data_IF_251081646504
#
_entry.id   IF_251081646504
#
_cell.length_a   1.000
_cell.length_b   1.000
_cell.length_c   1.000
_cell.angle_alpha   90.00
_cell.angle_beta   90.00
_cell.angle_gamma   90.00
#
_symmetry.space_group_name_H-M   'P 1'
#
loop_
_entity.id
_entity.type
_entity.pdbx_description
1 polymer ?
#
# COMPACT_ATOMS: atom_id res chain seq x y z
N UNK A 1 -0.48 18.39 -37.97
CA UNK A 1 0.19 17.45 -37.94
C UNK A 1 -1.25 15.56 -37.56
N UNK A 2 -1.09 15.11 -38.60
CA UNK A 2 -1.69 13.76 -38.26
C UNK A 2 -1.32 13.01 -37.88
N UNK A 3 -1.34 12.22 -36.69
CA UNK A 3 -1.02 11.43 -36.09
C UNK A 3 -1.22 9.84 -36.45
N UNK A 4 -0.52 8.96 -36.81
CA UNK A 4 -0.81 7.67 -37.41
C UNK A 4 -1.21 6.89 -35.74
N UNK A 5 -2.40 7.09 -35.10
CA UNK A 5 -2.73 6.27 -33.59
C UNK A 5 -3.27 4.96 -34.01
N UNK A 6 -3.00 4.04 -33.06
CA UNK A 6 -2.93 2.37 -33.45
C UNK A 6 -4.90 2.69 -32.93
N UNK A 7 -5.31 1.73 -33.77
CA UNK A 7 -6.79 1.61 -33.53
C UNK A 7 -7.52 2.50 -34.26
N UNK A 8 -7.11 3.01 -35.27
CA UNK A 8 -7.03 3.78 -36.54
C UNK A 8 -7.89 3.33 -37.32
N UNK A 9 -8.82 4.18 -38.69
CA UNK A 9 -8.41 5.45 -38.85
C UNK A 9 -9.42 6.50 -37.59
N UNK A 10 -9.04 7.49 -37.32
CA UNK A 10 -9.46 8.17 -36.05
C UNK A 10 -10.41 9.19 -37.20
N UNK A 11 -11.65 9.48 -36.37
CA UNK A 11 -12.27 10.56 -37.05
C UNK A 11 -12.47 11.55 -36.00
N UNK A 12 -11.82 13.14 -36.07
CA UNK A 12 -12.26 13.96 -35.54
C UNK A 12 -13.66 13.85 -35.03
N UNK A 13 -14.51 13.99 -33.89
CA UNK A 13 -15.78 14.34 -33.82
C UNK A 13 -15.72 16.41 -33.36
N UNK A 14 -15.17 16.47 -32.33
CA UNK A 14 -15.00 17.57 -31.90
C UNK A 14 -13.43 18.08 -31.70
N UNK A 15 -13.48 19.81 -31.49
CA UNK A 15 -12.31 20.38 -30.88
C UNK A 15 -12.27 21.73 -30.22
N UNK A 16 -12.20 22.16 -29.09
CA UNK A 16 -12.06 23.31 -28.39
C UNK A 16 -10.71 23.46 -27.79
N UNK A 17 -11.27 24.47 -26.47
CA UNK A 17 -10.52 24.91 -25.22
C UNK A 17 -10.66 24.48 -24.41
N UNK A 18 -10.21 24.17 -23.25
CA UNK A 18 -10.81 23.74 -21.86
C UNK A 18 -9.90 24.30 -21.05
N UNK A 19 -9.83 25.41 -20.34
CA UNK A 19 -9.28 26.33 -19.39
C UNK A 19 -7.50 26.69 -20.07
N UNK A 20 -7.99 27.28 -21.29
CA UNK A 20 -6.80 27.52 -22.35
C UNK A 20 -5.82 26.66 -22.89
N UNK A 21 -6.29 25.31 -22.58
CA UNK A 21 -5.64 24.04 -23.03
C UNK A 21 -6.59 23.47 -24.29
N UNK A 22 -5.63 23.10 -25.52
CA UNK A 22 -6.53 22.62 -26.55
C UNK A 22 -7.20 21.22 -26.44
N UNK A 23 -8.17 20.88 -26.83
CA UNK A 23 -8.75 19.64 -26.69
C UNK A 23 -9.28 18.92 -28.02
N UNK A 24 -9.44 17.81 -28.16
CA UNK A 24 -9.68 17.19 -29.03
C UNK A 24 -10.50 15.81 -29.15
N UNK A 25 -11.62 15.50 -29.59
CA UNK A 25 -12.21 14.70 -29.35
C UNK A 25 -12.37 13.58 -30.56
N UNK A 26 -11.90 12.13 -30.93
CA UNK A 26 -11.93 11.55 -32.03
C UNK A 26 -12.57 10.26 -31.10
N UNK A 27 -13.38 9.37 -32.61
CA UNK A 27 -14.08 8.34 -32.37
C UNK A 27 -13.39 7.13 -33.77
N UNK A 28 -13.15 6.02 -33.37
CA UNK A 28 -12.71 5.05 -34.74
C UNK A 28 -13.96 4.16 -34.56
N UNK A 29 -13.55 3.09 -35.57
CA UNK A 29 -15.23 2.94 -36.42
C UNK A 29 -15.60 1.50 -35.52
N UNK A 30 -15.21 1.61 -34.48
CA UNK A 30 -15.20 0.05 -33.72
C UNK A 30 -16.14 1.31 -32.69
N UNK A 31 -16.19 2.68 -32.09
CA UNK A 31 -16.86 3.50 -31.31
C UNK A 31 -16.17 3.69 -30.12
N UNK A 32 -14.73 3.51 -30.40
CA UNK A 32 -14.01 4.32 -28.73
C UNK A 32 -13.77 5.32 -29.11
N UNK A 33 -13.83 6.35 -28.12
CA UNK A 33 -13.48 7.97 -27.97
C UNK A 33 -12.24 8.08 -27.43
N UNK A 34 -11.27 8.42 -28.47
CA UNK A 34 -10.21 9.02 -27.74
C UNK A 34 -10.32 10.95 -27.22
N UNK A 35 -10.51 10.92 -26.44
CA UNK A 35 -10.18 12.36 -26.04
C UNK A 35 -8.81 12.53 -25.45
N UNK A 36 -7.91 13.68 -26.11
CA UNK A 36 -6.38 14.78 -26.14
C UNK A 36 -6.89 15.57 -25.41
N UNK A 37 -6.17 16.44 -24.39
CA UNK A 37 -5.61 17.47 -23.74
C UNK A 37 -4.77 17.94 -24.38
N UNK A 38 -4.03 18.95 -24.45
CA UNK A 38 -2.67 19.15 -25.35
C UNK A 38 -1.83 20.03 -24.18
N UNK A 39 -0.74 19.72 -23.48
CA UNK A 39 -0.09 21.13 -23.20
C UNK A 39 0.67 21.42 -23.83
N UNK A 40 0.53 23.07 -23.57
CA UNK A 40 1.27 24.00 -24.60
C UNK A 40 2.27 24.50 -23.41
N UNK A 41 3.57 25.02 -24.23
CA UNK A 41 4.62 25.52 -23.20
C UNK A 41 4.97 26.92 -24.46
N UNK A 42 4.96 28.11 -24.11
CA UNK A 42 5.37 28.84 -25.19
C UNK A 42 5.17 28.84 -26.39
N UNK A 43 3.65 28.63 -26.76
CA UNK A 43 3.17 28.54 -28.17
C UNK A 43 3.64 27.10 -28.82
N UNK A 44 4.00 26.41 -28.41
CA UNK A 44 4.53 24.71 -28.47
C UNK A 44 3.92 23.82 -27.77
N UNK A 45 3.18 22.43 -28.55
CA UNK A 45 2.62 21.67 -27.69
C UNK A 45 4.02 20.88 -27.37
N UNK A 46 3.85 20.59 -26.21
CA UNK A 46 4.85 19.73 -25.26
C UNK A 46 4.49 18.17 -25.26
N UNK A 47 3.18 18.41 -24.92
CA UNK A 47 2.56 16.93 -24.30
C UNK A 47 1.09 16.94 -24.74
N UNK A 48 -0.02 15.87 -24.35
CA UNK A 48 -0.85 15.62 -24.62
C UNK A 48 -1.42 14.58 -23.21
N UNK A 49 -2.32 14.70 -22.53
CA UNK A 49 -2.78 13.76 -21.77
C UNK A 49 -4.33 13.03 -22.75
N UNK A 50 -4.09 11.70 -23.12
CA UNK A 50 -4.69 10.90 -23.47
C UNK A 50 -5.96 10.30 -22.69
N UNK A 51 -7.33 10.32 -23.28
CA UNK A 51 -8.28 9.43 -22.49
C UNK A 51 -8.95 8.65 -23.25
N UNK A 52 -8.92 7.22 -23.22
CA UNK A 52 -9.17 6.50 -24.07
C UNK A 52 -11.08 6.10 -23.64
N UNK A 53 -11.75 5.94 -23.93
CA UNK A 53 -13.16 5.35 -23.61
C UNK A 53 -13.81 4.24 -24.57
N UNK A 54 -14.33 3.22 -23.96
CA UNK A 54 -15.44 2.33 -24.76
C UNK A 54 -16.87 2.52 -24.45
N UNK A 55 -17.08 2.76 -25.64
CA UNK A 55 -18.80 3.42 -25.16
C UNK A 55 -19.39 1.90 -25.72
N UNK A 56 -20.73 1.77 -24.74
CA UNK A 56 -21.73 0.83 -24.72
C UNK A 56 -22.73 1.65 -24.79
N UNK A 57 -24.35 1.12 -25.77
CA UNK A 57 -25.90 1.61 -25.60
C UNK A 57 -26.43 0.45 -24.78
N UNK A 58 -26.77 0.71 -24.09
CA UNK A 58 -27.56 -0.84 -23.14
C UNK A 58 -29.14 -0.31 -23.08
N UNK A 59 -29.85 -1.16 -22.37
CA UNK A 59 -31.19 -1.61 -22.06
C UNK A 59 -31.20 -1.54 -20.87
N UNK A 60 -31.95 -1.10 -20.20
CA UNK A 60 -32.10 -1.71 -18.60
C UNK A 60 -31.66 -0.32 -17.38
N UNK A 61 -32.21 -0.84 -16.22
CA UNK A 61 -31.14 -0.14 -14.97
C UNK A 61 -29.80 -0.59 -15.05
N UNK A 62 -28.89 0.63 -14.79
CA UNK A 62 -27.59 0.92 -14.97
C UNK A 62 -27.06 0.14 -13.44
N UNK A 63 -27.65 -0.01 -12.24
CA UNK A 63 -27.78 -0.38 -10.99
C UNK A 63 -27.10 -1.65 -11.07
N UNK A 64 -27.90 -2.29 -11.93
CA UNK A 64 -27.98 -4.11 -12.34
C UNK A 64 -26.30 -4.10 -13.14
N UNK A 65 -25.56 -3.46 -13.71
CA UNK A 65 -24.32 -3.36 -14.60
C UNK A 65 -23.10 -3.67 -13.78
N UNK A 66 -22.64 -5.70 -13.84
CA UNK A 66 -21.14 -5.19 -13.02
C UNK A 66 -20.17 -4.95 -14.20
N UNK A 67 -19.59 -3.88 -14.25
CA UNK A 67 -18.68 -3.14 -14.78
C UNK A 67 -17.49 -4.21 -14.43
N UNK A 68 -16.43 -4.82 -15.34
CA UNK A 68 -15.33 -4.95 -14.56
C UNK A 68 -14.22 -3.87 -14.71
N UNK A 69 -14.49 -2.33 -14.96
CA UNK A 69 -14.07 -1.20 -15.00
C UNK A 69 -15.05 -0.09 -14.69
N UNK A 70 -14.12 0.89 -14.22
CA UNK A 70 -14.80 2.02 -13.66
C UNK A 70 -15.82 2.83 -15.52
N UNK A 71 -16.93 2.52 -15.08
CA UNK A 71 -18.05 2.91 -16.17
C UNK A 71 -18.67 4.40 -16.05
N UNK A 72 -18.69 5.29 -16.58
CA UNK A 72 -19.51 6.59 -16.63
C UNK A 72 -21.08 5.85 -17.28
N UNK A 73 -21.87 6.13 -16.23
CA UNK A 73 -23.03 6.05 -16.67
C UNK A 73 -23.94 7.30 -16.99
N UNK A 74 -24.41 7.31 -18.52
CA UNK A 74 -25.31 8.68 -18.98
C UNK A 74 -26.78 7.99 -19.41
N UNK A 75 -27.83 8.86 -19.26
CA UNK A 75 -29.10 8.29 -19.32
C UNK A 75 -29.12 9.95 -19.96
N UNK A 76 -29.61 9.90 -21.49
CA UNK A 76 -30.37 11.01 -21.91
C UNK A 76 -31.83 10.92 -22.24
N UNK A 77 -32.56 11.61 -21.93
CA UNK A 77 -34.28 11.66 -22.46
C UNK A 77 -34.03 13.19 -23.20
N UNK A 78 -34.22 12.83 -24.36
CA UNK A 78 -34.50 13.86 -25.24
C UNK A 78 -35.82 13.53 -26.30
N UNK A 79 -35.45 12.75 -27.57
CA UNK A 79 -37.40 12.08 -27.91
C UNK A 79 -37.64 10.94 -27.18
N UNK A 80 -36.40 9.87 -27.26
CA UNK A 80 -36.52 9.21 -26.95
C UNK A 80 -35.08 8.39 -25.74
N UNK A 81 -35.49 7.49 -24.92
CA UNK A 81 -34.32 7.46 -23.51
C UNK A 81 -33.66 6.51 -23.76
N UNK A 82 -32.63 7.36 -24.17
CA UNK A 82 -31.33 6.64 -24.46
C UNK A 82 -30.19 6.03 -23.16
N UNK A 83 -29.16 5.06 -22.88
CA UNK A 83 -28.88 4.81 -21.92
C UNK A 83 -27.49 4.24 -22.20
N UNK A 84 -26.25 4.60 -22.12
CA UNK A 84 -24.83 4.80 -22.53
C UNK A 84 -24.03 4.52 -21.30
N UNK A 85 -23.19 3.42 -21.24
CA UNK A 85 -21.88 3.37 -20.64
C UNK A 85 -20.48 3.74 -21.10
N UNK A 86 -19.66 4.00 -20.79
CA UNK A 86 -18.56 4.71 -20.84
C UNK A 86 -17.31 3.82 -19.65
N UNK A 87 -17.01 3.04 -20.55
CA UNK A 87 -15.76 2.24 -19.82
C UNK A 87 -14.31 2.93 -20.86
N UNK A 88 -13.82 3.37 -18.83
CA UNK A 88 -12.75 4.50 -19.46
C UNK A 88 -11.61 3.72 -19.19
N UNK A 89 -10.27 3.52 -19.41
CA UNK A 89 -8.85 3.55 -19.49
C UNK A 89 -8.29 4.79 -18.25
N UNK A 90 -7.33 4.91 -17.80
CA UNK A 90 -6.57 5.73 -16.59
C UNK A 90 -5.62 6.59 -17.63
N UNK A 91 -6.31 8.10 -17.43
CA UNK A 91 -5.97 9.45 -18.39
C UNK A 91 -4.37 8.88 -17.96
N UNK A 92 -3.90 9.22 -19.65
CA UNK A 92 -1.91 8.97 -19.75
C UNK A 92 -1.73 9.96 -20.05
N UNK A 93 -0.24 10.80 -19.57
CA UNK A 93 0.10 11.67 -19.84
C UNK A 93 1.35 11.17 -20.91
N UNK A 94 1.70 11.76 -22.01
CA UNK A 94 2.35 11.34 -23.36
C UNK A 94 3.10 12.84 -23.89
N UNK A 95 4.51 12.66 -24.05
CA UNK A 95 4.93 14.01 -24.82
C UNK A 95 4.38 14.04 -26.17
N UNK A 96 4.26 14.96 -26.59
CA UNK A 96 3.68 14.96 -28.19
C UNK A 96 4.76 14.64 -29.53
N UNK A 97 5.03 13.78 -29.25
CA UNK A 97 5.74 12.63 -30.17
C UNK A 97 4.81 11.33 -30.46
N UNK A 98 5.05 10.98 -31.68
CA UNK A 98 4.15 9.92 -32.53
C UNK A 98 3.96 8.62 -31.29
N UNK A 99 5.63 8.17 -31.07
CA UNK A 99 5.62 7.04 -30.61
C UNK A 99 4.89 7.09 -29.36
N UNK A 100 5.00 7.58 -28.24
CA UNK A 100 4.81 8.67 -26.76
C UNK A 100 2.96 8.39 -27.13
N UNK A 101 2.46 8.65 -28.01
CA UNK A 101 1.05 9.04 -28.14
C UNK A 101 0.85 7.39 -28.48
N UNK A 102 1.27 6.75 -29.21
CA UNK A 102 0.92 5.73 -30.00
C UNK A 102 0.94 5.00 -28.80
N UNK A 103 1.79 4.68 -28.48
CA UNK A 103 2.48 3.90 -26.79
C UNK A 103 0.92 4.18 -25.83
N UNK A 104 0.62 5.27 -25.48
CA UNK A 104 0.19 5.39 -25.00
C UNK A 104 -1.40 5.32 -24.91
N UNK A 105 -1.51 5.13 -26.37
CA UNK A 105 -2.73 4.55 -26.99
C UNK A 105 -2.90 2.83 -26.39
N UNK A 106 -1.94 2.67 -27.29
CA UNK A 106 -2.23 0.92 -26.64
C UNK A 106 -2.05 0.72 -25.45
N UNK A 107 -1.41 1.46 -24.60
CA UNK A 107 -1.45 0.92 -23.24
C UNK A 107 -3.28 0.84 -22.57
N UNK A 108 -3.39 2.11 -22.88
CA UNK A 108 -4.97 2.77 -22.74
C UNK A 108 -5.66 1.25 -23.19
N UNK A 109 -6.10 1.10 -24.25
CA UNK A 109 -6.85 -0.04 -25.12
C UNK A 109 -6.46 -1.23 -24.30
N UNK A 110 -5.40 -1.33 -24.32
CA UNK A 110 -5.27 -2.89 -23.37
C UNK A 110 -5.64 -2.77 -21.80
N UNK A 111 -5.85 -1.50 -21.46
CA UNK A 111 -7.08 -1.82 -20.08
C UNK A 111 -8.33 -1.94 -20.72
N UNK A 112 -8.83 -1.51 -21.93
CA UNK A 112 -10.31 -1.52 -21.56
C UNK A 112 -10.64 -2.63 -22.86
N UNK A 113 -9.85 -2.90 -23.68
CA UNK A 113 -10.32 -3.96 -24.43
C UNK A 113 -10.96 -4.87 -24.13
N UNK A 114 -10.68 -5.76 -23.38
CA UNK A 114 -11.60 -6.74 -23.01
C UNK A 114 -12.93 -6.37 -21.67
N UNK A 115 -12.79 -5.04 -21.81
CA UNK A 115 -14.04 -4.37 -20.94
C UNK A 115 -15.53 -5.31 -21.44
N UNK A 116 -16.26 -5.58 -20.73
CA UNK A 116 -17.76 -5.48 -21.06
C UNK A 116 -18.52 -5.83 -19.67
N UNK A 117 -20.19 -5.30 -20.24
CA UNK A 117 -20.81 -5.20 -19.21
C UNK A 117 -21.70 -6.05 -18.95
N UNK A 118 -21.56 -6.84 -17.74
CA UNK A 118 -22.09 -8.30 -17.44
C UNK A 118 -23.20 -7.63 -16.37
N UNK A 119 -24.45 -8.70 -17.00
CA UNK A 119 -25.95 -8.02 -16.20
C UNK A 119 -26.80 -7.32 -17.15
N UNK A 120 -26.38 -6.83 -17.92
CA UNK A 120 -27.45 -5.95 -18.92
C UNK A 120 -27.09 -6.33 -20.25
N UNK A 121 -27.93 -6.24 -21.01
CA UNK A 121 -28.01 -6.27 -22.67
C UNK A 121 -26.87 -5.12 -23.27
N UNK A 122 -25.89 -4.95 -23.27
CA UNK A 122 -24.97 -4.33 -24.09
C UNK A 122 -24.58 -4.37 -25.12
N UNK A 123 -24.80 -2.96 -26.08
CA UNK A 123 -23.71 -3.17 -26.84
C UNK A 123 -22.95 -2.27 -27.65
N UNK A 124 -21.70 -2.40 -28.39
CA UNK A 124 -20.61 -1.12 -28.28
C UNK A 124 -21.79 -0.46 -29.36
N UNK A 125 -20.88 1.06 -28.92
CA UNK A 125 -21.15 2.07 -29.64
C UNK A 125 -21.09 1.77 -31.23
N UNK A 126 -20.22 1.23 -31.98
CA UNK A 126 -19.60 0.60 -33.13
C UNK A 126 -21.41 -0.01 -33.65
N UNK A 127 -21.82 -0.68 -33.05
CA UNK A 127 -22.50 -1.76 -33.56
C UNK A 127 -24.18 -1.04 -33.05
N UNK A 128 -24.15 0.42 -32.83
CA UNK A 128 -25.50 0.94 -32.28
C UNK A 128 -26.03 1.36 -33.43
N UNK A 129 -27.13 1.46 -33.33
CA UNK A 129 -27.76 1.97 -34.36
C UNK A 129 -27.73 3.48 -34.39
N UNK A 130 -27.74 4.12 -35.86
CA UNK A 130 -27.72 5.53 -35.90
C UNK A 130 -27.84 6.49 -35.01
N UNK A 131 -29.52 6.32 -34.61
CA UNK A 131 -30.08 7.52 -33.21
C UNK A 131 -29.60 6.99 -32.34
N UNK A 132 -29.34 6.18 -31.64
CA UNK A 132 -28.21 6.17 -30.16
C UNK A 132 -26.77 6.31 -30.23
N UNK A 133 -25.89 6.10 -31.25
CA UNK A 133 -25.10 7.20 -31.57
C UNK A 133 -25.38 8.60 -31.97
N UNK A 134 -26.15 9.21 -32.61
CA UNK A 134 -26.07 10.17 -32.87
C UNK A 134 -26.43 10.84 -31.52
N UNK A 135 -27.82 10.11 -30.77
CA UNK A 135 -28.15 10.68 -29.25
C UNK A 135 -26.73 10.99 -28.21
N UNK A 136 -25.83 10.12 -28.77
CA UNK A 136 -24.21 10.19 -27.67
C UNK A 136 -23.51 11.17 -28.13
N UNK A 137 -23.45 11.36 -29.56
CA UNK A 137 -22.34 12.09 -30.06
C UNK A 137 -22.78 13.08 -30.39
N UNK A 138 -24.29 13.26 -30.37
CA UNK A 138 -24.54 14.94 -30.79
C UNK A 138 -24.63 15.79 -29.30
N UNK A 139 -24.33 15.35 -28.15
CA UNK A 139 -24.08 16.08 -26.69
C UNK A 139 -22.60 16.58 -26.91
N UNK A 140 -22.15 16.99 -26.64
CA UNK A 140 -20.54 17.07 -26.82
C UNK A 140 -20.21 17.02 -24.96
N UNK A 141 -21.13 17.18 -23.97
CA UNK A 141 -21.18 17.90 -22.64
C UNK A 141 -20.74 16.05 -22.64
N UNK A 142 -21.79 15.05 -22.51
CA UNK A 142 -21.71 13.92 -22.59
C UNK A 142 -20.11 12.97 -23.00
N UNK A 143 -19.69 13.69 -24.05
CA UNK A 143 -18.52 12.65 -24.26
C UNK A 143 -17.09 13.72 -23.52
N UNK A 144 -17.32 14.67 -22.92
CA UNK A 144 -16.11 14.96 -21.80
C UNK A 144 -16.68 14.56 -20.15
N UNK A 145 -17.46 13.57 -20.08
CA UNK A 145 -17.78 12.96 -18.98
C UNK A 145 -16.46 11.75 -18.91
N UNK A 146 -15.56 12.57 -17.67
CA UNK A 146 -14.77 11.59 -17.25
C UNK A 146 -15.28 11.16 -16.09
N UNK A 147 -15.03 9.09 -15.93
CA UNK A 147 -15.24 9.02 -14.48
C UNK A 147 -14.91 9.64 -13.31
N UNK A 148 -15.05 9.88 -12.67
CA UNK A 148 -14.59 9.74 -11.27
C UNK A 148 -13.67 8.37 -10.81
N UNK A 149 -13.20 8.05 -11.85
CA UNK A 149 -11.92 7.36 -11.48
C UNK A 149 -11.16 7.73 -10.29
N UNK A 150 -11.77 7.06 -9.16
CA UNK A 150 -11.65 7.67 -7.76
C UNK A 150 -10.70 8.74 -7.52
N UNK A 151 -10.65 9.95 -7.87
CA UNK A 151 -9.58 10.79 -7.70
C UNK A 151 -9.34 10.75 -6.20
N UNK A 152 -8.52 9.90 -5.44
CA UNK A 152 -8.52 8.82 -4.76
C UNK A 152 -9.55 10.15 -3.20
N UNK A 153 -10.69 10.01 -2.76
CA UNK A 153 -11.58 10.77 -2.14
C UNK A 153 -9.97 11.88 -1.83
N UNK A 154 -10.59 12.94 -1.76
CA UNK A 154 -9.15 13.94 -1.48
C UNK A 154 -8.82 13.76 0.02
N UNK A 155 -7.42 12.69 -0.20
CA UNK A 155 -7.21 11.47 0.91
C UNK A 155 -7.00 12.33 2.19
N UNK A 156 -8.23 12.43 3.25
CA UNK A 156 -8.01 13.36 4.49
C UNK A 156 -6.57 13.14 4.73
N UNK A 157 -5.95 14.24 4.50
CA UNK A 157 -4.29 14.37 4.90
C UNK A 157 -4.61 14.84 6.06
N UNK A 158 -3.39 14.03 6.94
CA UNK A 158 -3.76 14.72 8.36
C UNK A 158 -1.87 15.41 8.51
N UNK A 159 -2.08 16.65 8.71
CA UNK A 159 -1.11 17.46 9.06
C UNK A 159 -0.32 16.64 10.38
N UNK A 160 1.04 16.21 10.14
CA UNK A 160 2.44 15.75 10.66
C UNK A 160 2.37 16.86 11.41
N UNK A 161 1.94 18.30 11.69
CA UNK A 161 2.52 19.21 12.11
C UNK A 161 2.51 20.75 11.37
N UNK A 162 3.45 21.54 11.76
CA UNK A 162 3.15 22.86 11.29
C UNK A 162 4.72 23.45 10.71
N UNK A 163 5.20 24.03 9.98
CA UNK A 163 6.39 24.28 9.47
C UNK A 163 6.53 25.53 10.81
N UNK A 164 8.15 26.10 10.26
CA UNK A 164 8.38 27.38 10.92
C UNK A 164 6.93 28.83 10.91
N UNK A 165 7.05 28.48 9.59
CA UNK A 165 6.15 29.93 8.91
C UNK A 165 4.39 29.27 8.76
N UNK A 166 3.76 28.57 9.96
CA UNK A 166 2.61 27.78 10.57
C UNK A 166 2.22 26.96 9.09
N UNK A 167 2.49 26.83 8.28
CA UNK A 167 2.26 26.12 7.01
C UNK A 167 2.48 24.60 7.32
N UNK A 168 1.22 23.67 7.30
CA UNK A 168 0.61 22.75 7.12
C UNK A 168 1.86 21.62 6.81
N UNK A 169 2.49 20.70 7.16
CA UNK A 169 3.43 19.40 6.58
C UNK A 169 2.67 18.07 6.34
N UNK A 170 2.93 17.73 5.56
CA UNK A 170 2.42 16.56 4.99
C UNK A 170 3.71 15.35 4.86
N UNK A 171 2.92 13.92 5.26
CA UNK A 171 3.55 12.92 4.58
C UNK A 171 3.34 12.28 3.59
N UNK A 172 3.64 12.10 2.53
CA UNK A 172 2.49 11.82 1.83
C UNK A 172 2.97 10.82 0.82
N UNK A 173 2.89 9.47 0.79
CA UNK A 173 2.44 8.61 -0.34
C UNK A 173 3.99 7.41 -0.40
N UNK A 174 4.75 7.26 0.71
CA UNK A 174 5.91 6.27 0.88
C UNK A 174 5.47 5.04 1.53
N UNK A 175 6.86 4.35 0.99
CA UNK A 175 6.83 2.18 1.01
C UNK A 175 7.49 2.69 2.16
N UNK A 176 8.74 3.32 2.79
CA UNK A 176 9.28 3.40 3.42
C UNK A 176 10.15 4.92 4.27
N UNK A 177 9.50 4.30 5.51
CA UNK A 177 10.39 5.84 6.62
C UNK A 177 11.11 5.26 7.76
N UNK A 178 12.30 5.86 8.01
CA UNK A 178 13.30 5.93 8.96
C UNK A 178 13.20 7.17 9.75
N UNK A 179 12.55 7.00 11.43
CA UNK A 179 12.25 7.73 12.08
C UNK A 179 13.42 7.99 12.92
N UNK A 180 14.66 8.80 13.35
CA UNK A 180 16.08 8.88 13.73
C UNK A 180 16.31 9.87 14.46
N UNK A 181 16.96 10.15 15.60
CA UNK A 181 17.53 11.14 15.79
C UNK A 181 16.67 11.32 17.39
N UNK A 182 15.54 11.28 17.78
CA UNK A 182 14.61 11.16 18.65
C UNK A 182 14.77 10.66 19.86
N UNK A 183 14.43 10.73 21.07
CA UNK A 183 14.79 10.20 22.46
C UNK A 183 13.36 8.82 22.14
N UNK A 184 13.42 7.94 22.72
CA UNK A 184 12.59 6.62 22.25
C UNK A 184 11.43 6.94 22.50
N UNK A 185 10.56 8.02 23.52
CA UNK A 185 9.49 8.34 23.37
C UNK A 185 8.67 8.96 22.53
N UNK A 186 9.86 10.12 21.66
CA UNK A 186 9.62 10.62 20.86
C UNK A 186 9.23 10.54 19.79
N UNK A 187 10.81 8.93 19.35
CA UNK A 187 10.21 8.37 18.33
C UNK A 187 9.09 7.46 17.98
N UNK A 188 8.55 7.12 19.16
CA UNK A 188 7.27 6.18 19.42
C UNK A 188 6.59 7.05 18.95
N UNK A 189 6.19 8.60 19.37
CA UNK A 189 5.40 9.46 18.68
C UNK A 189 5.27 9.75 17.72
N UNK A 190 6.79 9.79 16.81
CA UNK A 190 6.08 10.21 15.52
C UNK A 190 5.57 8.90 14.73
N UNK A 191 6.09 7.68 14.93
CA UNK A 191 5.33 6.24 14.24
C UNK A 191 4.08 6.04 14.73
N UNK A 192 3.88 6.48 15.91
CA UNK A 192 1.95 6.57 16.26
C UNK A 192 1.34 7.69 15.42
N UNK A 193 2.10 8.87 15.27
CA UNK A 193 1.69 9.72 14.16
C UNK A 193 1.56 9.02 12.83
N UNK A 194 2.52 8.71 12.29
CA UNK A 194 2.44 7.45 10.94
C UNK A 194 0.89 6.28 10.96
N UNK A 195 0.67 5.98 12.51
CA UNK A 195 0.05 4.58 12.79
C UNK A 195 -1.14 5.79 12.38
N UNK A 196 -1.69 6.25 13.52
CA UNK A 196 -3.08 7.23 12.90
C UNK A 196 -3.47 7.90 11.89
N UNK A 197 -2.40 8.16 10.68
CA UNK A 197 -2.51 8.65 9.50
C UNK A 197 -2.93 7.50 8.46
N UNK A 198 -2.50 6.89 8.75
CA UNK A 198 -2.89 5.23 7.86
C UNK A 198 -3.95 5.09 8.22
N UNK A 199 -4.14 4.60 9.54
CA UNK A 199 -5.63 4.34 9.98
C UNK A 199 -7.01 5.48 9.66
N UNK A 200 -7.06 6.57 9.51
CA UNK A 200 -7.87 7.89 8.94
C UNK A 200 -7.82 7.14 7.65
N UNK A 201 -6.87 7.26 6.79
CA UNK A 201 -6.59 6.67 4.79
C UNK A 201 -7.39 5.26 5.23
N UNK A 202 -7.86 4.31 5.76
CA UNK A 202 -8.64 3.17 5.57
C UNK A 202 -7.57 2.09 5.63
N UNK A 203 -6.16 2.09 6.05
CA UNK A 203 -5.07 0.99 5.90
C UNK A 203 -5.21 0.05 7.42
N UNK A 204 -4.77 -0.66 7.22
CA UNK A 204 -4.53 -1.52 7.91
C UNK A 204 -2.96 -1.27 8.82
N UNK A 205 -2.71 -1.59 10.01
CA UNK A 205 -1.78 -1.15 10.91
C UNK A 205 -0.79 -2.32 11.64
N UNK A 206 0.29 -2.73 11.52
CA UNK A 206 0.87 -3.76 12.30
C UNK A 206 1.92 -3.37 12.62
N UNK A 207 1.87 -3.00 14.07
CA UNK A 207 2.88 -2.01 14.78
C UNK A 207 3.57 -3.27 15.73
N UNK A 208 5.04 -3.56 15.50
CA UNK A 208 5.60 -4.08 16.46
C UNK A 208 6.67 -3.99 17.36
N UNK A 209 6.12 -3.71 18.62
CA UNK A 209 6.86 -2.54 19.38
C UNK A 209 7.35 -3.04 20.85
N UNK A 210 8.54 -3.15 20.72
CA UNK A 210 9.55 -3.53 21.75
C UNK A 210 9.54 -2.37 23.32
N UNK A 211 8.93 -1.04 22.97
CA UNK A 211 9.58 0.09 23.85
C UNK A 211 7.98 0.02 25.14
N UNK A 212 7.00 -0.89 24.61
CA UNK A 212 5.96 -0.91 25.36
C UNK A 212 5.22 -0.08 25.30
N UNK A 213 5.04 1.33 24.27
CA UNK A 213 4.20 2.06 23.97
C UNK A 213 3.20 2.13 23.99
N UNK A 214 2.05 3.08 24.35
CA UNK A 214 0.56 3.14 24.02
C UNK A 214 0.59 3.65 23.08
N UNK A 215 -0.02 2.51 22.36
CA UNK A 215 -0.30 3.09 20.88
C UNK A 215 -1.76 3.59 20.70
N UNK A 216 -2.66 4.03 21.60
CA UNK A 216 -3.34 5.02 22.30
C UNK A 216 -4.55 5.52 21.04
N UNK A 217 -5.55 4.45 21.21
CA UNK A 217 -6.94 4.21 20.83
C UNK A 217 -7.41 3.53 22.15
N UNK A 218 -8.89 3.81 22.79
CA UNK A 218 -9.05 2.93 23.66
C UNK A 218 -9.83 2.17 22.60
N UNK A 219 -10.31 0.72 22.96
CA UNK A 219 -11.26 0.08 22.02
C UNK A 219 -12.72 0.36 22.16
N UNK A 220 -13.69 1.33 21.18
CA UNK A 220 -14.83 1.72 21.43
C UNK A 220 -15.52 0.68 21.72
N UNK A 221 -16.45 0.33 22.82
CA UNK A 221 -16.71 -0.79 23.63
C UNK A 221 -18.33 -0.19 22.86
N UNK A 222 -18.89 -1.09 22.08
CA UNK A 222 -20.02 -1.49 21.15
C UNK A 222 -21.14 -0.67 22.19
N UNK A 223 -21.20 -1.42 23.66
CA UNK A 223 -22.33 -1.15 24.31
C UNK A 223 -22.07 0.62 25.34
N UNK A 224 -21.13 1.03 24.77
CA UNK A 224 -20.43 2.17 25.62
C UNK A 224 -21.25 3.19 24.47
N UNK A 225 -21.01 3.11 23.24
CA UNK A 225 -21.30 3.38 22.09
C UNK A 225 -22.47 3.82 21.79
N UNK A 226 -23.79 2.37 22.37
CA UNK A 226 -24.76 2.25 22.44
C UNK A 226 -25.65 3.48 23.43
N UNK A 227 -25.29 3.13 24.27
CA UNK A 227 -24.86 3.92 25.62
C UNK A 227 -24.93 5.43 25.34
N UNK A 228 -24.25 6.00 24.45
CA UNK A 228 -24.01 7.30 24.37
C UNK A 228 -25.04 7.50 23.28
N UNK A 229 -25.57 6.82 22.66
CA UNK A 229 -26.49 7.42 21.09
C UNK A 229 -26.34 7.41 20.33
N UNK A 230 -25.55 6.47 19.66
CA UNK A 230 -24.02 6.24 18.68
C UNK A 230 -25.58 5.43 17.84
N UNK A 231 -25.56 5.45 16.43
CA UNK A 231 -26.45 4.43 15.99
C UNK A 231 -25.62 3.76 15.37
N UNK A 232 -24.39 3.43 15.07
CA UNK A 232 -23.00 2.43 14.53
C UNK A 232 -22.70 1.41 15.07
N UNK A 233 -23.28 0.15 14.00
CA UNK A 233 -23.01 -1.11 14.46
C UNK A 233 -21.89 -1.91 14.28
N UNK A 234 -20.90 -0.69 14.07
CA UNK A 234 -19.61 -1.46 14.75
C UNK A 234 -18.38 0.17 14.50
N UNK A 235 -17.57 0.11 15.68
CA UNK A 235 -16.35 1.19 14.88
C UNK A 235 -15.37 0.92 13.97
N UNK A 236 -15.25 2.16 13.01
CA UNK A 236 -14.74 2.32 12.26
C UNK A 236 -13.23 1.97 11.61
N UNK A 237 -12.75 1.80 13.29
CA UNK A 237 -11.05 1.50 13.29
C UNK A 237 -11.42 0.73 14.43
N UNK A 238 -11.21 -0.63 14.44
CA UNK A 238 -10.63 -1.81 15.67
C UNK A 238 -8.90 -1.93 15.92
N UNK A 239 -8.89 -1.90 17.54
CA UNK A 239 -7.75 -2.94 18.22
C UNK A 239 -7.24 -3.46 18.66
N UNK A 240 -6.64 -4.29 18.93
CA UNK A 240 -6.32 -6.22 18.71
C UNK A 240 -4.94 -6.19 19.24
N UNK A 241 -4.89 -6.35 20.29
CA UNK A 241 -3.16 -6.86 20.89
C UNK A 241 -2.90 -7.82 20.74
N UNK A 242 -1.77 -8.09 21.10
CA UNK A 242 -0.59 -9.45 20.56
C UNK A 242 0.49 -9.60 21.95
N UNK A 243 0.35 -10.31 22.61
CA UNK A 243 1.67 -10.69 23.31
C UNK A 243 2.65 -12.03 23.23
N UNK A 244 3.55 -11.51 22.48
CA UNK A 244 4.53 -13.07 23.05
C UNK A 244 4.45 -14.33 23.55
N UNK A 245 4.42 -15.28 23.51
CA UNK A 245 4.45 -16.46 24.49
C UNK A 245 2.82 -16.40 24.58
N UNK A 246 1.53 -15.54 24.53
CA UNK A 246 0.30 -15.93 24.87
C UNK A 246 -0.37 -16.10 23.71
N UNK A 247 -0.15 -15.09 22.99
CA UNK A 247 -1.29 -14.72 21.71
C UNK A 247 -0.51 -15.18 20.45
N UNK A 248 0.49 -14.44 20.13
CA UNK A 248 1.72 -15.24 19.12
C UNK A 248 2.97 -16.11 19.47
N UNK A 249 3.13 -17.22 18.42
CA UNK A 249 4.21 -17.48 18.46
C UNK A 249 5.04 -17.49 17.58
N UNK A 250 6.60 -17.87 17.87
CA UNK A 250 7.49 -18.00 16.67
C UNK A 250 7.24 -19.26 15.74
N UNK A 251 6.92 -19.37 14.62
CA UNK A 251 7.33 -20.12 13.79
C UNK A 251 8.86 -20.16 13.45
N UNK A 252 9.35 -21.43 13.68
CA UNK A 252 11.03 -22.03 13.34
C UNK A 252 11.36 -21.71 12.16
N UNK A 253 10.54 -22.45 11.34
CA UNK A 253 11.15 -22.54 9.75
C UNK A 253 11.22 -20.77 9.36
N UNK A 254 10.52 -20.06 9.74
CA UNK A 254 9.79 -18.54 8.91
C UNK A 254 11.24 -18.11 9.62
N UNK A 255 11.99 -18.28 10.32
CA UNK A 255 13.56 -17.32 10.53
C UNK A 255 14.90 -17.08 10.08
N UNK A 256 14.80 -18.31 9.13
CA UNK A 256 16.02 -18.96 8.15
C UNK A 256 16.99 -19.67 9.41
N UNK A 257 18.02 -20.15 8.86
CA UNK A 257 18.88 -20.15 9.56
C UNK A 257 20.10 -20.13 9.88
N UNK A 258 20.99 -19.04 8.80
CA UNK A 258 21.29 -18.28 9.09
C UNK A 258 20.79 -16.76 10.20
N UNK A 259 20.20 -16.09 10.22
CA UNK A 259 19.13 -15.38 11.07
C UNK A 259 19.01 -15.66 12.40
N UNK A 260 18.85 -17.23 12.57
CA UNK A 260 18.40 -17.69 13.95
C UNK A 260 19.94 -18.34 14.56
N UNK A 261 20.89 -18.12 13.70
CA UNK A 261 22.26 -18.54 14.27
C UNK A 261 22.67 -17.43 14.97
N UNK A 262 22.62 -16.39 14.04
CA UNK A 262 23.17 -15.16 14.42
C UNK A 262 22.43 -13.93 15.30
N UNK A 263 21.63 -14.50 15.54
CA UNK A 263 20.79 -13.61 16.85
C UNK A 263 20.67 -13.79 18.16
N UNK A 264 21.37 -15.66 18.11
CA UNK A 264 21.65 -16.44 19.23
C UNK A 264 23.14 -16.26 19.59
N UNK A 265 24.34 -16.02 18.77
CA UNK A 265 25.30 -15.50 18.77
C UNK A 265 25.92 -17.42 19.17
N UNK A 266 25.48 -17.90 17.86
CA UNK A 266 26.09 -19.07 17.76
C UNK A 266 27.61 -19.13 17.24
N UNK A 267 28.90 -20.00 17.90
CA UNK A 267 29.78 -20.08 17.07
C UNK A 267 29.74 -20.04 15.54
N UNK A 268 30.89 -20.24 14.66
CA UNK A 268 30.92 -20.41 13.36
C UNK A 268 30.91 -22.09 12.71
N UNK A 269 31.10 -22.64 13.76
CA UNK A 269 30.91 -24.20 13.47
C UNK A 269 30.06 -24.35 13.77
N UNK A 270 29.60 -24.08 14.67
CA UNK A 270 27.78 -24.75 14.78
C UNK A 270 26.93 -24.12 13.93
N UNK A 271 27.33 -22.15 13.88
CA UNK A 271 26.04 -22.05 12.46
C UNK A 271 26.37 -22.72 11.01
N UNK A 272 27.68 -23.15 10.96
CA UNK A 272 27.98 -23.78 9.60
C UNK A 272 26.97 -25.26 9.60
N UNK A 273 27.11 -25.95 10.61
CA UNK A 273 26.55 -27.46 10.94
C UNK A 273 24.54 -26.93 10.38
N UNK A 274 24.42 -25.95 11.86
CA UNK A 274 22.54 -25.76 10.94
C UNK A 274 22.07 -25.47 9.80
N UNK A 275 23.22 -24.29 9.03
CA UNK A 275 22.84 -23.87 7.90
C UNK A 275 23.24 -24.74 6.96
N UNK A 276 24.23 -26.02 6.89
CA UNK A 276 23.88 -26.80 6.12
C UNK A 276 22.63 -27.37 6.06
N UNK A 277 22.06 -27.85 6.70
CA UNK A 277 20.71 -28.64 7.03
C UNK A 277 19.40 -28.23 5.86
N UNK A 278 19.80 -26.71 6.00
CA UNK A 278 18.64 -25.73 4.79
C UNK A 278 17.44 -25.74 6.04
N UNK A 279 16.11 -25.42 5.46
CA UNK A 279 14.93 -24.97 6.33
C UNK A 279 15.39 -25.50 8.22
N UNK A 280 14.35 -24.67 8.73
CA UNK A 280 14.63 -25.15 10.03
C UNK A 280 13.44 -25.36 10.52
N UNK A 281 13.32 -26.70 11.65
CA UNK A 281 12.11 -27.53 11.38
C UNK A 281 11.32 -27.26 12.27
N UNK A 282 10.22 -27.64 12.89
CA UNK A 282 8.80 -26.92 13.83
C UNK A 282 9.45 -26.98 15.17
N UNK A 283 10.45 -27.47 15.37
CA UNK A 283 10.46 -27.60 16.97
C UNK A 283 12.27 -27.25 17.23
N UNK A 284 12.41 -27.10 18.34
CA UNK A 284 13.85 -26.91 18.99
C UNK A 284 14.33 -28.16 18.91
N UNK A 285 13.23 -29.13 19.38
CA UNK A 285 13.73 -30.69 19.87
C UNK A 285 14.14 -31.29 18.70
N UNK A 286 13.49 -31.21 18.08
CA UNK A 286 13.82 -31.79 16.27
C UNK A 286 15.15 -31.21 15.97
N UNK A 287 15.44 -29.98 15.87
CA UNK A 287 16.63 -29.84 15.63
C UNK A 287 17.67 -29.88 16.48
N UNK A 288 17.44 -30.28 17.43
CA UNK A 288 18.67 -30.45 18.61
C UNK A 288 19.18 -32.19 18.53
N UNK A 289 17.71 -32.83 17.95
CA UNK A 289 17.64 -34.54 18.02
C UNK A 289 18.43 -34.92 16.51
N UNK A 290 18.32 -33.89 15.56
CA UNK A 290 19.03 -33.90 14.48
C UNK A 290 20.36 -34.22 14.50
N UNK A 291 21.20 -33.65 15.11
CA UNK A 291 22.53 -33.24 15.49
C UNK A 291 23.02 -34.20 16.58
N UNK A 292 22.36 -35.28 17.47
CA UNK A 292 22.58 -35.82 18.33
C UNK A 292 23.24 -37.54 17.66
N UNK A 293 23.08 -37.83 16.89
CA UNK A 293 23.81 -39.00 15.95
C UNK A 293 25.21 -38.50 15.27
N UNK A 294 25.68 -37.20 15.35
CA UNK A 294 26.31 -37.23 14.73
C UNK A 294 27.95 -37.23 15.45
N UNK A 295 29.14 -37.44 14.95
CA UNK A 295 30.36 -37.84 15.73
C UNK A 295 31.33 -36.48 15.78
N UNK A 296 31.12 -35.49 15.28
CA UNK A 296 31.62 -34.45 14.96
C UNK A 296 31.34 -33.60 16.09
N UNK A 297 32.39 -32.78 16.68
CA UNK A 297 32.36 -32.01 18.03
C UNK A 297 31.61 -30.62 17.32
N UNK A 298 31.47 -30.44 16.15
CA UNK A 298 30.55 -29.06 15.73
C UNK A 298 29.09 -28.87 15.80
N UNK A 299 28.80 -30.38 15.22
CA UNK A 299 27.16 -30.66 15.14
C UNK A 299 26.75 -30.42 16.69
N UNK A 300 27.92 -31.75 17.40
CA UNK A 300 27.46 -31.99 19.02
C UNK A 300 27.21 -30.29 19.52
N UNK A 301 28.13 -29.61 19.46
CA UNK A 301 28.09 -28.61 19.55
C UNK A 301 26.69 -27.32 19.46
N UNK A 302 26.29 -27.61 18.27
CA UNK A 302 24.82 -26.89 17.55
C UNK A 302 23.85 -27.93 18.37
N UNK A 303 23.69 -29.02 18.65
CA UNK A 303 22.76 -29.50 19.46
C UNK A 303 22.75 -29.50 21.27
N UNK A 304 24.04 -28.99 21.50
CA UNK A 304 24.17 -28.39 22.75
C UNK A 304 23.24 -26.91 23.08
N UNK A 305 23.97 -25.93 21.81
CA UNK A 305 23.57 -24.40 22.03
C UNK A 305 21.93 -24.54 21.55
N UNK A 306 21.29 -25.40 20.84
CA UNK A 306 19.73 -25.54 20.23
C UNK A 306 18.87 -25.74 22.13
N UNK A 307 19.91 -26.98 22.41
CA UNK A 307 19.05 -27.72 23.59
C UNK A 307 19.23 -26.41 24.92
N UNK A 308 20.51 -25.54 24.91
CA UNK A 308 20.17 -24.11 25.81
C UNK A 308 19.00 -23.33 25.49
N UNK A 309 18.97 -22.95 24.29
CA UNK A 309 17.99 -22.14 23.50
C UNK A 309 16.21 -22.31 24.07
N UNK A 310 16.15 -23.81 23.79
CA UNK A 310 15.48 -24.53 24.08
C UNK A 310 14.49 -24.23 25.43
N UNK A 311 15.54 -24.43 26.33
CA UNK A 311 15.19 -24.24 27.35
C UNK A 311 14.29 -22.49 27.66
N UNK A 312 14.92 -21.63 27.26
CA UNK A 312 14.86 -20.50 27.20
C UNK A 312 13.51 -19.73 26.00
N UNK A 313 13.63 -20.75 24.97
CA UNK A 313 12.49 -19.92 24.08
C UNK A 313 11.27 -20.95 24.14
N UNK A 314 11.19 -21.96 24.99
CA UNK A 314 9.54 -23.19 25.05
C UNK A 314 8.73 -22.47 25.09
N UNK A 315 8.73 -21.34 25.70
CA UNK A 315 7.58 -20.10 25.94
C UNK A 315 6.80 -19.77 24.66
N UNK A 316 7.61 -19.76 23.97
CA UNK A 316 7.60 -18.59 22.66
C UNK A 316 7.35 -19.39 21.14
N UNK A 317 7.68 -20.60 21.35
CA UNK A 317 7.89 -21.70 20.30
C UNK A 317 6.65 -22.92 20.08
N UNK A 318 6.19 -23.04 19.11
CA UNK A 318 5.36 -24.26 18.87
C UNK A 318 3.88 -23.54 18.75
N UNK A 319 3.61 -22.84 18.40
CA UNK A 319 1.71 -22.26 18.06
C UNK A 319 2.25 -21.74 16.37
N UNK A 320 0.37 -21.61 16.35
CA UNK A 320 0.08 -21.41 15.12
C UNK A 320 -0.36 -19.60 15.28
N UNK A 321 0.16 -18.99 14.32
CA UNK A 321 0.12 -17.13 14.80
C UNK A 321 -1.31 -17.09 14.48
N UNK A 322 -1.74 -16.32 14.84
CA UNK A 322 -3.20 -15.59 14.63
C UNK A 322 -3.48 -15.25 12.76
N UNK A 323 -3.90 -15.87 12.43
CA UNK A 323 -4.49 -16.06 10.57
C UNK A 323 -4.89 -14.88 10.39
N UNK A 324 -5.41 -13.78 11.17
CA UNK A 324 -5.67 -11.93 10.73
C UNK A 324 -4.09 -11.63 10.68
N UNK A 325 -3.13 -12.37 11.30
CA UNK A 325 -1.66 -11.18 11.18
C UNK A 325 -0.95 -11.91 10.07
N UNK A 326 -2.08 -13.08 9.51
CA UNK A 326 -1.19 -13.90 8.02
C UNK A 326 -1.99 -13.23 6.76
N UNK A 327 -2.83 -12.83 6.81
CA UNK A 327 -3.62 -12.50 5.78
C UNK A 327 -4.12 -11.18 6.18
N UNK A 328 -3.58 -9.67 5.68
CA UNK A 328 -4.34 -8.44 6.52
C UNK A 328 -5.21 -8.42 5.32
N UNK A 329 -6.80 -9.31 5.48
CA UNK A 329 -7.67 -9.45 4.92
C UNK A 329 -8.41 -7.87 4.69
N UNK A 330 -8.83 -8.19 3.73
CA UNK A 330 -10.23 -7.05 3.39
C UNK A 330 -11.29 -7.05 4.11
N UNK A 331 -11.60 -5.80 5.07
CA UNK A 331 -12.64 -5.59 5.53
C UNK A 331 -13.01 -4.28 5.91
N UNK A 332 -14.19 -4.10 5.99
CA UNK A 332 -14.43 -2.70 5.55
C UNK A 332 -14.05 -1.69 6.78
N UNK A 333 -13.61 -2.07 7.67
CA UNK A 333 -12.87 -1.17 8.86
C UNK A 333 -11.64 -1.59 9.09
N UNK A 334 -10.85 -0.17 9.34
CA UNK A 334 -9.45 -0.14 9.37
C UNK A 334 -8.99 -0.53 10.96
N UNK A 335 -7.86 -1.61 11.17
CA UNK A 335 -7.30 -2.44 12.00
C UNK A 335 -5.68 -1.87 12.49
N UNK A 336 -5.76 -1.93 13.96
CA UNK A 336 -4.40 -1.70 14.07
C UNK A 336 -4.25 -3.23 15.19
N UNK A 337 -3.28 -3.79 14.42
CA UNK A 337 -2.51 -5.06 15.53
C UNK A 337 -1.35 -4.17 15.87
N UNK A 338 -1.61 -4.24 17.54
CA UNK A 338 -0.10 -4.11 18.17
C UNK A 338 0.37 -5.21 18.85
N UNK A 339 1.49 -5.57 18.24
CA UNK A 339 2.81 -6.87 19.05
C UNK A 339 3.39 -5.81 20.18
N UNK A 340 3.17 -6.57 21.65
CA UNK A 340 3.88 -6.53 22.31
C UNK A 340 5.50 -7.68 22.00
N UNK A 341 6.35 -7.04 21.58
CA UNK A 341 7.58 -8.09 21.32
C UNK A 341 8.39 -7.53 22.19
N UNK A 342 8.44 -7.46 23.26
CA UNK A 342 9.57 -6.65 24.41
C UNK A 342 10.65 -8.05 24.88
N UNK A 343 9.59 -9.12 25.02
CA UNK A 343 10.31 -10.57 25.29
C UNK A 343 11.19 -10.71 24.14
N UNK A 344 11.24 -10.79 23.52
CA UNK A 344 12.27 -11.42 21.80
C UNK A 344 12.09 -10.12 20.49
N UNK A 345 12.12 -9.32 20.86
CA UNK A 345 11.68 -8.27 19.74
C UNK A 345 11.74 -8.47 18.06
N UNK A 346 13.57 -8.47 18.18
CA UNK A 346 13.83 -9.02 16.59
C UNK A 346 13.79 -10.48 15.91
N UNK A 347 13.46 -10.94 17.03
CA UNK A 347 12.58 -12.36 16.55
C UNK A 347 11.29 -12.37 16.24
N UNK A 348 10.82 -11.97 17.02
CA UNK A 348 9.28 -12.01 16.62
C UNK A 348 9.10 -11.08 15.72
N UNK A 349 9.50 -9.87 15.44
CA UNK A 349 9.49 -8.98 14.24
C UNK A 349 10.00 -9.86 12.73
N UNK A 350 11.44 -10.41 12.79
CA UNK A 350 11.73 -11.46 11.83
C UNK A 350 10.84 -12.47 11.09
N UNK A 351 10.08 -13.00 12.40
CA UNK A 351 9.14 -13.98 12.14
C UNK A 351 7.40 -13.76 11.28
N UNK A 352 7.08 -12.16 12.24
CA UNK A 352 6.09 -11.88 11.56
C UNK A 352 6.27 -11.13 9.83
N UNK A 353 7.39 -10.79 9.90
CA UNK A 353 7.74 -10.15 8.28
C UNK A 353 8.15 -10.97 7.33
N UNK A 354 8.54 -12.13 7.92
CA UNK A 354 8.90 -13.41 6.65
C UNK A 354 8.04 -13.66 5.81
N UNK A 355 6.90 -13.95 6.63
CA UNK A 355 5.39 -14.15 6.69
C UNK A 355 4.87 -13.53 5.45
N UNK A 356 4.93 -11.81 5.74
CA UNK A 356 4.07 -10.91 5.11
C UNK A 356 5.16 -10.78 4.19
N UNK A 357 6.17 -10.74 4.01
CA UNK A 357 7.23 -10.99 2.24
C UNK A 357 7.09 -12.02 1.17
N UNK A 358 6.59 -12.86 1.97
CA UNK A 358 5.57 -14.07 1.33
C UNK A 358 4.25 -13.69 0.80
N UNK A 359 3.80 -13.06 1.08
CA UNK A 359 2.24 -12.39 0.46
C UNK A 359 2.46 -11.19 -0.07
N UNK A 360 1.64 -10.60 -1.33
CA UNK A 360 1.64 -9.39 -1.52
C UNK A 360 -0.01 -8.88 -1.04
N UNK A 361 0.39 -7.64 -0.57
CA UNK A 361 -0.50 -6.99 0.10
C UNK A 361 -1.75 -5.66 -0.63
N UNK A 362 -2.78 -5.95 -0.51
CA UNK A 362 -3.76 -5.75 -0.97
C UNK A 362 -4.99 -4.90 -0.44
N UNK A 363 -5.45 -3.85 0.10
CA UNK A 363 -4.78 -2.46 0.16
C UNK A 363 -3.88 -2.42 1.02
N UNK A 364 -2.38 -1.19 0.63
CA UNK A 364 -1.28 -1.10 1.06
C UNK A 364 -1.55 -1.06 2.59
N UNK A 365 -0.97 -2.11 3.44
CA UNK A 365 -0.60 -1.75 5.09
C UNK A 365 0.44 -1.16 5.74
N UNK A 366 0.31 -0.01 6.61
CA UNK A 366 1.07 -0.14 7.52
C UNK A 366 1.86 -1.12 7.98
N UNK A 367 3.51 -1.07 8.32
CA UNK A 367 3.97 -1.98 8.95
C UNK A 367 4.78 -0.88 9.63
N UNK A 368 4.62 -0.95 10.93
CA UNK A 368 5.35 -0.72 11.98
C UNK A 368 6.07 -0.95 12.92
N UNK A 369 7.58 -0.87 12.61
CA UNK A 369 8.80 -1.91 13.55
C UNK A 369 9.31 -0.81 14.44
N UNK A 370 9.07 -0.99 15.76
CA UNK A 370 9.77 0.13 17.34
C UNK A 370 10.27 -0.62 17.75
N UNK A 371 11.67 -0.76 17.59
CA UNK A 371 12.72 -1.84 18.39
C UNK A 371 13.85 -0.73 19.08
N UNK A 372 14.22 -1.24 20.39
CA UNK A 372 15.23 -0.48 20.92
C UNK A 372 16.84 -0.99 20.62
N UNK A 373 16.91 -1.77 19.91
CA UNK A 373 18.09 -2.70 19.55
C UNK A 373 18.97 -1.31 18.84
N UNK A 374 20.05 -0.87 19.30
CA UNK A 374 21.07 -0.12 18.90
C UNK A 374 21.38 -0.24 17.42
N UNK A 375 21.53 -1.45 17.23
CA UNK A 375 21.48 -1.99 15.33
C UNK A 375 20.23 -3.03 15.27
N UNK A 376 19.58 -2.67 14.15
CA UNK A 376 18.60 -3.23 13.08
C UNK A 376 19.58 -4.87 12.58
N UNK A 377 19.29 -5.69 12.17
CA UNK A 377 19.92 -7.26 12.21
C UNK A 377 19.92 -6.91 10.87
N UNK A 378 20.96 -6.98 9.74
CA UNK A 378 20.72 -7.01 8.34
C UNK A 378 19.81 -7.91 8.06
N UNK A 379 19.88 -9.03 8.32
CA UNK A 379 18.68 -9.78 7.57
C UNK A 379 17.06 -9.46 8.23
N UNK A 380 17.07 -8.51 8.99
CA UNK A 380 15.78 -7.88 9.69
C UNK A 380 15.44 -6.59 8.55
N UNK A 381 16.67 -5.83 8.56
CA UNK A 381 16.52 -4.36 7.81
C UNK A 381 16.31 -5.16 6.02
N UNK A 382 17.15 -6.11 5.78
CA UNK A 382 16.23 -6.58 4.04
C UNK A 382 15.21 -7.03 4.13
N UNK A 383 14.51 -7.78 5.04
CA UNK A 383 12.83 -7.95 5.17
C UNK A 383 12.11 -6.57 4.86
N UNK A 384 12.43 -5.54 6.13
CA UNK A 384 11.88 -4.45 6.22
C UNK A 384 12.06 -3.61 3.99
N UNK A 385 13.23 -3.64 3.97
CA UNK A 385 13.45 -2.90 2.40
C UNK A 385 12.93 -3.80 1.25
N UNK A 386 12.44 -4.98 1.74
CA UNK A 386 11.71 -5.51 0.37
C UNK A 386 10.71 -5.33 0.56
N UNK A 387 9.68 -5.24 1.81
CA UNK A 387 8.10 -5.32 2.37
C UNK A 387 7.39 -4.02 0.81
N UNK A 388 8.16 -2.64 0.48
CA UNK A 388 7.84 -1.98 -0.42
C UNK A 388 7.30 -2.78 -1.30
N UNK A 389 8.02 -3.39 -2.24
CA UNK A 389 7.96 -3.88 -2.86
C UNK A 389 7.18 -5.01 -3.40
N UNK A 390 6.38 -5.44 -2.10
CA UNK A 390 5.21 -6.52 -2.12
C UNK A 390 4.17 -5.79 -1.89
N UNK A 391 4.15 -4.25 -1.61
CA UNK A 391 2.80 -3.46 -1.49
C UNK A 391 2.49 -2.85 -0.04
N UNK A 392 3.34 -2.61 0.61
CA UNK A 392 3.40 -2.30 1.88
C UNK A 392 3.95 -0.86 2.22
N UNK A 393 3.26 -0.40 3.04
CA UNK A 393 4.53 0.81 3.50
C UNK A 393 5.03 0.39 4.84
N UNK A 394 6.06 0.94 4.95
CA UNK A 394 7.17 0.46 6.14
C UNK A 394 7.53 1.68 7.10
N UNK A 395 7.53 1.53 8.41
CA UNK A 395 7.72 2.54 9.24
C UNK A 395 8.81 1.98 9.97
N UNK A 396 10.39 2.33 10.06
CA UNK A 396 10.84 2.20 11.32
C UNK A 396 11.68 2.97 12.73
N UNK A 397 11.60 2.86 13.80
CA UNK A 397 11.93 3.71 14.84
C UNK A 397 13.63 3.31 15.13
N UNK A 398 14.39 3.44 14.55
CA UNK A 398 15.85 3.51 14.22
C UNK A 398 16.89 4.55 15.25
N UNK A 399 17.91 4.05 16.21
CA UNK A 399 18.92 4.87 16.44
C UNK A 399 20.06 5.20 15.95
N UNK A 400 20.20 4.78 15.16
CA UNK A 400 21.31 5.22 14.18
C UNK A 400 20.50 5.61 12.80
N UNK A 401 21.44 6.60 12.24
CA UNK A 401 21.54 7.30 10.89
C UNK A 401 21.99 6.21 9.92
N UNK A 402 22.97 5.58 10.26
CA UNK A 402 23.88 4.37 9.58
C UNK A 402 22.63 3.14 9.55
N UNK A 403 21.89 2.82 10.54
CA UNK A 403 20.49 1.71 10.41
C UNK A 403 19.63 2.46 8.73
N UNK A 404 19.18 3.66 8.98
CA UNK A 404 18.25 3.98 8.37
C UNK A 404 18.71 3.98 6.64
N UNK A 405 20.20 4.17 6.98
CA UNK A 405 21.18 3.92 5.20
C UNK A 405 20.88 2.69 4.92
N UNK A 406 21.06 1.91 5.91
CA UNK A 406 21.42 0.25 5.63
C UNK A 406 20.07 -0.14 5.21
N UNK A 407 18.79 0.33 5.73
CA UNK A 407 17.41 0.07 5.21
C UNK A 407 17.17 0.47 3.82
N UNK A 408 17.89 1.48 3.24
CA UNK A 408 17.51 2.36 2.20
C UNK A 408 16.56 2.79 2.00
N UNK A 409 16.59 3.67 3.30
CA UNK A 409 15.45 4.47 3.46
C UNK A 409 15.40 6.13 2.31
N UNK A 410 14.12 5.86 1.57
CA UNK A 410 14.29 7.13 0.93
C UNK A 410 13.78 8.33 1.37
N UNK A 411 13.12 8.14 2.45
CA UNK A 411 12.19 9.39 3.19
C UNK A 411 12.45 8.72 5.00
N UNK A 412 12.73 10.25 5.31
CA UNK A 412 13.22 10.02 6.84
C UNK A 412 12.95 11.22 7.91
N UNK A 413 12.26 10.80 8.90
CA UNK A 413 12.03 11.92 10.10
C UNK A 413 13.48 11.93 10.99
N UNK A 414 13.92 12.76 10.99
CA UNK A 414 14.90 13.34 11.96
C UNK A 414 14.47 14.28 12.90
N UNK A 415 14.36 13.69 14.05
CA UNK A 415 14.17 14.61 15.41
C UNK A 415 15.46 15.42 15.66
N UNK A 416 15.06 16.89 16.12
CA UNK A 416 15.66 17.69 16.18
C UNK A 416 15.41 18.60 17.58
N UNK A 417 16.43 19.00 18.63
CA UNK A 417 16.52 19.11 19.92
C UNK A 417 15.26 20.42 19.97
N UNK A 418 14.56 20.50 20.70
CA UNK A 418 13.23 21.23 21.23
C UNK A 418 12.11 21.18 20.30
N UNK A 419 11.70 20.07 20.27
CA UNK A 419 10.60 19.31 20.11
C UNK A 419 10.72 20.15 18.10
N UNK A 420 11.21 19.99 17.71
CA UNK A 420 11.33 20.32 16.08
C UNK A 420 11.63 19.15 14.93
N UNK A 421 11.09 18.95 14.05
CA UNK A 421 12.24 17.94 13.37
C UNK A 421 11.93 18.05 12.10
N UNK A 422 12.79 17.15 11.18
CA UNK A 422 12.94 17.18 9.76
C UNK A 422 12.62 16.00 9.15
N UNK A 423 11.67 16.14 7.90
CA UNK A 423 11.18 15.89 7.49
C UNK A 423 11.81 15.59 5.54
N UNK A 424 12.76 15.10 5.71
CA UNK A 424 13.58 14.85 4.31
C UNK A 424 12.66 13.34 3.40
N UNK A 425 12.11 14.28 1.93
CA UNK A 425 11.73 13.25 1.08
C UNK A 425 12.65 14.08 -0.22
N UNK A 426 13.10 12.37 -0.86
CA UNK A 426 13.30 12.63 -2.17
C UNK A 426 14.47 13.99 -2.43
N UNK A 427 15.21 14.58 -1.59
CA UNK A 427 16.31 15.69 -0.96
C UNK A 427 15.85 16.62 -0.74
N UNK A 428 14.44 16.82 -0.45
CA UNK A 428 13.99 18.02 -0.11
C UNK A 428 13.87 17.24 1.53
N UNK A 429 14.43 18.84 2.39
CA UNK A 429 13.97 18.85 3.81
C UNK A 429 13.20 20.15 4.07
N UNK A 430 12.22 19.52 5.02
CA UNK A 430 11.03 20.22 5.64
C UNK A 430 11.06 20.50 7.09
N UNK A 431 11.51 21.62 7.98
CA UNK A 431 11.45 21.43 9.23
C UNK A 431 10.13 21.77 9.89
N UNK A 432 9.29 21.28 10.95
CA UNK A 432 8.56 21.31 11.35
C UNK A 432 7.89 21.17 12.79
N UNK A 433 7.49 21.57 13.39
CA UNK A 433 6.88 20.92 14.92
C UNK A 433 5.71 20.35 14.25
N UNK A 434 6.33 18.78 15.49
CA UNK A 434 4.64 17.95 15.43
C UNK A 434 3.97 18.08 15.77
N UNK A 435 2.50 18.19 15.49
CA UNK A 435 0.87 17.79 16.19
C UNK A 435 1.07 16.50 17.25
N UNK A 436 0.16 17.54 18.40
CA UNK A 436 0.05 15.98 19.33
C UNK A 436 -0.44 15.06 19.22
N UNK A 437 -0.23 14.11 19.18
CA UNK A 437 -1.26 12.70 19.47
C UNK A 437 -2.50 12.92 19.82
N UNK A 438 -3.44 11.46 19.26
CA UNK A 438 -5.04 11.84 19.47
C UNK A 438 -5.22 11.54 21.24
N UNK A 439 -4.01 10.70 21.90
CA UNK A 439 -4.45 10.03 23.13
C UNK A 439 -3.29 10.87 23.89
N UNK A 440 -3.61 12.13 24.67
CA UNK A 440 -2.55 12.41 26.07
C UNK A 440 -2.97 11.74 27.22
#
# INVERSE_FOLDING_TARGET
>A
MEFDLPLGPWKQLFSAQWDGHPVSLQENREGYLLLLLFEEDAGKTTGAVALLSKAFAFKGDPSKALAAADAVFIKKAVEATHSFALVQARPRYAAFEQEALAQAVREAYSEISGATLAGIEAKQLGDASPEERDALLGDPFSLFSVSAHSLAKPKQRTAFGSSSLGKPVFADGYSLYAVTGADERERFNYLRLLAEDALLEGANVLAIDECGGEWGFKQFDKAALQAAGFTTEQPKIQRKDYALGKDLFVNLPSLGPAFFCDYYGFSPEAKAAIVSRGALPESLEELASSFESANDFDSRSAARCVRVIQKELSPFTGGTPPAELQSFSEGGASRLYAVDASQAPSLAAFALLSKLAAAKAKPLPLVIVNLSDRRVHPSLAALLAGLPKKGYRVAAGLESLADAEALGAFDRIDSVLNGQAVLSKGGTKARFSPRPPFSR
#
